data_IF_496071262098
#
_entry.id   IF_496071262098
#
_cell.length_a   1.000
_cell.length_b   1.000
_cell.length_c   1.000
_cell.angle_alpha   90.00
_cell.angle_beta   90.00
_cell.angle_gamma   90.00
#
_symmetry.space_group_name_H-M   'P 1'
#
loop_
_entity.id
_entity.type
_entity.pdbx_description
1 polymer ?
#
# COMPACT_ATOMS: atom_id res chain seq x y z
N UNK A 1 12.14 -8.02 -16.99
CA UNK A 1 13.29 -6.84 -16.55
C UNK A 1 13.16 -5.85 -17.86
N UNK A 2 13.63 -6.14 -19.14
CA UNK A 2 13.22 -5.71 -20.19
C UNK A 2 11.79 -4.69 -20.01
N UNK A 3 10.61 -4.96 -19.89
CA UNK A 3 9.93 -4.49 -19.79
C UNK A 3 9.57 -3.17 -18.64
N UNK A 4 9.94 -3.47 -17.63
CA UNK A 4 10.66 -2.23 -16.60
C UNK A 4 11.31 -1.42 -17.02
N UNK A 5 12.36 -1.83 -17.80
CA UNK A 5 13.59 -0.91 -18.20
C UNK A 5 12.72 -0.29 -19.67
N UNK A 6 11.98 -0.70 -20.16
CA UNK A 6 10.98 -0.13 -21.49
C UNK A 6 10.59 1.23 -21.27
N UNK A 7 9.17 0.61 -20.19
CA UNK A 7 8.95 1.55 -19.39
C UNK A 7 9.13 2.41 -18.87
N UNK A 8 10.57 2.40 -18.45
CA UNK A 8 10.87 3.89 -17.50
C UNK A 8 10.91 4.06 -16.50
N UNK A 9 10.75 2.83 -15.48
CA UNK A 9 10.16 3.28 -14.08
C UNK A 9 11.63 3.34 -13.46
N UNK A 10 11.31 4.21 -12.27
CA UNK A 10 12.20 4.56 -11.35
C UNK A 10 12.79 3.63 -10.62
N UNK A 11 11.87 2.78 -9.72
CA UNK A 11 11.89 1.56 -9.42
C UNK A 11 11.55 0.20 -10.03
N UNK A 12 12.48 -0.42 -10.26
CA UNK A 12 11.57 -1.79 -10.97
C UNK A 12 12.27 -3.01 -10.02
N UNK A 13 11.16 -3.93 -9.92
CA UNK A 13 10.78 -5.12 -8.55
C UNK A 13 11.76 -6.47 -9.49
N UNK A 14 12.18 -7.22 -8.73
CA UNK A 14 12.57 -8.28 -9.22
C UNK A 14 11.37 -9.59 -9.39
N UNK A 15 11.72 -10.24 -10.45
CA UNK A 15 10.58 -10.97 -10.48
C UNK A 15 10.20 -12.14 -9.52
N UNK A 16 9.30 -12.47 -9.07
CA UNK A 16 8.96 -13.49 -8.05
C UNK A 16 7.77 -14.11 -8.44
N UNK A 17 7.63 -15.30 -7.53
CA UNK A 17 6.63 -16.22 -7.06
C UNK A 17 6.00 -15.89 -5.96
N UNK A 18 4.84 -15.09 -6.71
CA UNK A 18 4.04 -14.84 -4.93
C UNK A 18 2.73 -16.08 -4.91
N UNK A 19 3.12 -16.60 -3.79
CA UNK A 19 2.35 -17.88 -3.85
C UNK A 19 1.03 -17.86 -2.80
N UNK A 20 0.22 -18.07 -3.28
CA UNK A 20 -1.58 -18.20 -2.91
C UNK A 20 -0.96 -18.39 -1.23
N UNK A 21 -2.62 -18.12 -0.64
CA UNK A 21 -2.27 -18.16 0.72
C UNK A 21 -2.69 -19.91 1.28
N UNK A 22 -3.23 -20.77 0.62
CA UNK A 22 -3.86 -21.65 1.02
C UNK A 22 -2.32 -22.95 0.38
N UNK A 23 -1.38 -22.17 -0.25
CA UNK A 23 -0.39 -23.28 -0.55
C UNK A 23 0.39 -24.05 0.45
N UNK A 24 0.76 -25.43 0.33
CA UNK A 24 1.63 -25.59 1.65
C UNK A 24 2.50 -25.42 1.79
N UNK A 25 3.46 -25.63 2.65
CA UNK A 25 4.75 -25.49 3.39
C UNK A 25 5.76 -25.84 2.53
N UNK A 26 5.73 -26.90 1.76
CA UNK A 26 6.78 -27.32 0.74
C UNK A 26 6.48 -26.54 0.02
N UNK A 27 5.62 -26.27 -0.94
CA UNK A 27 5.48 -25.33 -2.45
C UNK A 27 5.46 -24.08 -2.27
N UNK A 28 5.51 -23.49 -0.37
CA UNK A 28 6.02 -22.04 -0.37
C UNK A 28 7.43 -22.23 -0.47
N UNK A 29 8.48 -23.22 0.13
CA UNK A 29 9.56 -23.17 0.28
C UNK A 29 10.12 -23.25 -0.66
N UNK A 30 9.33 -24.14 -1.65
CA UNK A 30 9.91 -24.70 -3.43
C UNK A 30 10.13 -23.36 -4.27
N UNK A 31 8.70 -22.42 -3.93
CA UNK A 31 8.22 -21.42 -4.55
C UNK A 31 9.72 -19.94 -3.94
N UNK A 32 9.86 -20.34 -2.81
CA UNK A 32 10.38 -18.81 -2.31
C UNK A 32 12.13 -19.00 -2.81
N UNK A 33 12.57 -19.98 -3.06
CA UNK A 33 13.81 -20.21 -3.81
C UNK A 33 13.66 -20.14 -4.92
N UNK A 34 12.73 -20.22 -5.70
CA UNK A 34 12.69 -19.90 -7.34
C UNK A 34 12.88 -18.83 -7.05
N UNK A 35 12.59 -17.63 -6.31
CA UNK A 35 12.11 -16.02 -6.16
C UNK A 35 13.54 -15.69 -6.03
N UNK A 36 14.16 -16.43 -5.39
CA UNK A 36 15.91 -16.28 -4.88
C UNK A 36 16.38 -16.43 -6.11
N UNK A 37 15.90 -17.52 -7.03
CA UNK A 37 17.67 -17.66 -8.54
C UNK A 37 16.84 -16.60 -9.39
N UNK A 38 15.60 -16.12 -9.38
CA UNK A 38 14.79 -15.61 -10.51
C UNK A 38 15.35 -13.80 -9.86
N UNK A 39 15.82 -13.59 -8.79
CA UNK A 39 16.02 -12.29 -8.33
C UNK A 39 17.95 -12.64 -9.11
N UNK A 40 18.59 -13.40 -8.82
CA UNK A 40 20.24 -13.60 -8.97
C UNK A 40 19.82 -13.45 -10.81
N UNK A 41 19.00 -13.65 -11.63
CA UNK A 41 18.89 -13.69 -12.83
C UNK A 41 18.76 -11.61 -12.75
N UNK A 42 17.77 -11.46 -12.59
CA UNK A 42 17.62 -9.66 -12.38
C UNK A 42 18.58 -9.10 -12.36
N UNK A 43 19.06 -9.38 -11.48
CA UNK A 43 20.36 -8.88 -10.80
C UNK A 43 21.44 -8.95 -11.85
N UNK A 44 21.54 -9.70 -12.05
CA UNK A 44 22.61 -9.90 -13.72
C UNK A 44 21.90 -9.57 -14.62
N UNK A 45 20.77 -8.96 -15.08
CA UNK A 45 20.48 -8.26 -15.94
C UNK A 45 20.56 -7.29 -15.91
N UNK A 46 19.87 -6.29 -14.47
CA UNK A 46 20.06 -4.86 -14.19
C UNK A 46 21.21 -4.17 -14.42
N UNK A 47 22.27 -5.07 -13.94
CA UNK A 47 23.41 -4.63 -13.63
C UNK A 47 24.04 -3.94 -15.37
N UNK A 48 23.62 -4.83 -15.99
CA UNK A 48 24.20 -4.89 -17.46
C UNK A 48 23.34 -4.25 -18.29
N UNK A 49 21.85 -4.07 -18.37
CA UNK A 49 21.60 -3.18 -18.87
C UNK A 49 20.23 -2.48 -18.79
N UNK A 50 20.09 -2.21 -17.02
CA UNK A 50 18.88 -0.79 -16.80
C UNK A 50 19.36 0.13 -16.98
N UNK A 51 18.52 0.81 -17.32
CA UNK A 51 18.38 2.58 -17.51
C UNK A 51 19.25 3.69 -16.66
N UNK A 52 20.30 4.61 -16.58
CA UNK A 52 20.53 5.21 -16.04
C UNK A 52 19.85 5.59 -14.79
N UNK A 53 19.86 5.29 -13.58
CA UNK A 53 19.41 5.68 -12.18
C UNK A 53 17.96 4.84 -11.90
N UNK A 54 17.47 3.81 -12.80
CA UNK A 54 17.22 3.07 -11.93
C UNK A 54 17.11 1.93 -10.96
N UNK A 55 16.33 1.34 -10.32
CA UNK A 55 16.56 1.08 -8.80
C UNK A 55 16.26 -0.15 -9.23
N UNK A 56 16.46 -1.29 -8.68
CA UNK A 56 16.41 -2.73 -8.61
C UNK A 56 15.85 -3.00 -7.00
N UNK A 57 14.58 -3.39 -6.79
CA UNK A 57 13.96 -3.80 -5.28
C UNK A 57 14.28 -5.61 -5.73
N UNK A 58 14.50 -5.64 -4.08
CA UNK A 58 14.56 -7.44 -4.16
C UNK A 58 12.85 -7.83 -3.32
N UNK A 59 12.09 -8.99 -3.35
CA UNK A 59 10.93 -9.11 -2.90
C UNK A 59 11.37 -10.27 -2.18
N UNK A 60 10.75 -10.01 -0.64
CA UNK A 60 10.90 -11.36 0.37
C UNK A 60 9.40 -12.20 0.25
N UNK A 61 9.83 -13.38 0.04
CA UNK A 61 8.70 -14.40 0.04
C UNK A 61 9.02 -15.45 1.28
N UNK A 62 7.90 -15.84 1.44
CA UNK A 62 7.74 -16.82 2.00
C UNK A 62 6.67 -17.51 2.92
N UNK A 63 5.51 -17.38 2.89
CA UNK A 63 4.07 -17.19 3.19
C UNK A 63 3.74 -16.59 4.37
N UNK A 64 2.86 -16.99 4.97
CA UNK A 64 3.19 -17.62 5.99
C UNK A 64 3.71 -18.07 7.51
N UNK A 65 4.98 -18.51 6.48
CA UNK A 65 6.03 -19.15 7.66
C UNK A 65 6.83 -18.59 7.91
N UNK A 66 7.26 -18.12 9.47
CA UNK A 66 8.39 -17.32 10.20
C UNK A 66 9.96 -17.55 9.38
N UNK A 67 9.93 -18.75 9.75
CA UNK A 67 11.56 -19.47 8.57
C UNK A 67 11.61 -19.08 7.64
N UNK A 68 10.79 -19.45 6.89
CA UNK A 68 11.07 -19.23 5.39
C UNK A 68 10.68 -17.56 4.99
N UNK A 69 10.34 -16.35 5.98
CA UNK A 69 10.22 -15.14 5.48
C UNK A 69 11.66 -14.70 6.40
N UNK A 70 12.33 -15.27 7.83
CA UNK A 70 13.63 -15.13 7.89
C UNK A 70 14.06 -15.71 7.16
N UNK A 71 14.66 -16.49 7.04
CA UNK A 71 15.59 -17.21 5.42
C UNK A 71 15.34 -16.31 4.36
N UNK A 72 14.55 -15.41 3.36
CA UNK A 72 14.24 -14.87 2.44
C UNK A 72 14.41 -13.44 2.81
N UNK A 73 14.09 -12.86 3.99
CA UNK A 73 14.98 -11.37 4.12
C UNK A 73 16.25 -11.70 4.40
N UNK A 74 16.98 -12.58 4.47
CA UNK A 74 18.23 -12.70 4.97
C UNK A 74 19.04 -12.63 3.34
N UNK A 75 18.23 -13.79 2.76
CA UNK A 75 19.11 -14.27 1.39
C UNK A 75 18.46 -12.82 0.11
N UNK A 76 17.50 -11.37 0.49
CA UNK A 76 17.01 -10.33 -0.06
C UNK A 76 18.44 -9.44 0.48
N UNK A 77 18.70 -9.36 1.89
CA UNK A 77 19.41 -8.71 2.54
C UNK A 77 20.73 -8.43 2.02
N UNK A 78 21.28 -9.53 1.65
CA UNK A 78 22.58 -10.13 1.36
C UNK A 78 22.68 -9.70 -0.52
N UNK A 79 21.36 -9.83 -1.41
CA UNK A 79 21.46 -8.77 -3.02
C UNK A 79 21.58 -7.40 -3.43
N UNK A 80 22.86 -7.56 -4.09
CA UNK A 80 22.90 -6.17 -4.28
C UNK A 80 22.06 -5.25 -4.74
N UNK A 81 21.33 -5.32 -3.80
CA UNK A 81 19.37 -4.26 -4.29
C UNK A 81 19.16 -3.01 -3.51
N UNK A 82 18.66 -1.42 -4.36
CA UNK A 82 18.79 -0.60 -3.54
C UNK A 82 17.79 -0.36 -2.58
N UNK A 83 16.90 -1.87 -3.04
CA UNK A 83 15.75 -1.71 -1.90
C UNK A 83 14.95 -3.09 -1.48
N UNK A 84 13.79 -3.06 -0.39
CA UNK A 84 13.34 -4.69 -0.33
C UNK A 84 11.98 -3.93 -0.62
N UNK A 85 11.14 -5.29 -1.04
CA UNK A 85 9.62 -4.81 -1.53
C UNK A 85 8.84 -6.44 0.01
N UNK A 86 8.10 -6.61 0.14
CA UNK A 86 7.53 -7.23 1.25
C UNK A 86 6.45 -7.93 0.32
N UNK A 87 6.49 -8.98 -0.29
CA UNK A 87 5.39 -9.79 -1.19
C UNK A 87 4.87 -11.13 -0.53
N UNK A 88 3.83 -11.55 -1.61
CA UNK A 88 3.30 -13.18 -1.16
C UNK A 88 2.25 -12.81 -0.36
N UNK A 89 1.59 -13.87 0.09
CA UNK A 89 0.36 -14.11 0.75
C UNK A 89 1.14 -13.67 2.67
N UNK A 90 0.20 -12.38 2.90
CA UNK A 90 0.50 -12.08 4.15
C UNK A 90 -0.28 -13.00 5.59
N UNK A 91 -1.59 -13.63 5.01
CA UNK A 91 -2.15 -14.35 5.83
C UNK A 91 -3.62 -13.70 5.78
N UNK A 92 -4.64 -14.06 6.40
CA UNK A 92 -6.34 -14.00 6.00
C UNK A 92 -6.77 -13.03 7.03
N UNK A 93 -6.11 -12.73 7.80
CA UNK A 93 -6.64 -12.03 9.03
C UNK A 93 -5.43 -10.82 9.50
N UNK A 94 -5.69 -9.72 9.54
CA UNK A 94 -4.62 -8.25 10.37
C UNK A 94 -3.79 -8.55 11.42
N UNK A 95 -4.05 -9.66 11.71
CA UNK A 95 -3.25 -9.68 13.47
C UNK A 95 -2.35 -10.52 12.40
N UNK A 96 -2.69 -11.23 11.66
CA UNK A 96 -1.51 -12.42 11.17
C UNK A 96 -0.53 -11.59 10.18
N UNK A 97 -1.10 -10.53 9.34
CA UNK A 97 -0.46 -9.84 8.48
C UNK A 97 0.91 -9.39 9.51
N UNK A 98 0.40 -8.52 10.61
CA UNK A 98 1.39 -7.38 10.88
C UNK A 98 2.43 -8.52 11.54
N UNK A 99 1.85 -9.71 11.73
CA UNK A 99 3.39 -11.01 12.12
C UNK A 99 4.05 -10.86 10.88
N UNK A 100 3.77 -11.20 9.97
CA UNK A 100 4.40 -12.08 9.03
C UNK A 100 5.25 -10.84 8.64
N UNK A 101 4.42 -9.49 8.29
CA UNK A 101 5.67 -7.57 8.17
C UNK A 101 6.70 -7.81 8.87
N UNK A 102 6.38 -7.93 10.43
CA UNK A 102 6.98 -8.49 11.51
C UNK A 102 8.34 -9.58 11.25
N UNK A 103 8.00 -10.36 10.83
CA UNK A 103 8.80 -11.45 10.68
C UNK A 103 10.19 -11.07 9.50
N UNK A 104 9.48 -10.53 8.01
CA UNK A 104 10.07 -9.68 6.98
C UNK A 104 11.06 -9.20 7.43
N UNK A 105 10.49 -7.91 8.03
CA UNK A 105 11.39 -6.81 7.97
C UNK A 105 12.33 -7.37 9.20
N UNK A 106 12.48 -8.00 10.48
CA UNK A 106 13.87 -8.10 11.46
C UNK A 106 14.70 -8.42 10.77
N UNK A 107 15.05 -9.26 9.63
CA UNK A 107 16.30 -9.02 9.34
C UNK A 107 17.13 -8.32 8.29
N UNK A 108 16.28 -7.53 7.74
CA UNK A 108 16.49 -5.81 6.88
C UNK A 108 17.51 -5.04 7.42
N UNK A 109 18.11 -4.61 6.52
CA UNK A 109 19.08 -3.12 6.86
C UNK A 109 18.39 -2.49 6.77
N UNK A 110 18.11 -1.09 8.08
CA UNK A 110 17.81 0.06 8.26
C UNK A 110 18.05 1.13 6.84
N UNK A 111 18.99 1.02 6.53
CA UNK A 111 19.12 2.05 5.37
C UNK A 111 18.51 1.54 4.06
N UNK A 112 17.82 0.58 4.04
CA UNK A 112 17.57 0.40 2.53
C UNK A 112 15.99 1.11 2.56
N UNK A 113 15.38 1.21 1.18
CA UNK A 113 13.85 1.53 1.24
C UNK A 113 13.08 0.17 1.24
N UNK A 114 12.07 0.05 2.13
CA UNK A 114 11.07 -0.97 1.96
C UNK A 114 9.99 -0.64 1.78
N UNK A 115 9.41 -1.69 0.87
CA UNK A 115 8.00 -1.35 0.32
C UNK A 115 6.92 -2.24 0.05
N UNK A 116 6.21 -2.43 0.94
CA UNK A 116 5.04 -3.31 1.09
C UNK A 116 3.60 -3.44 0.03
N UNK A 117 4.06 -4.90 -0.83
CA UNK A 117 3.02 -4.55 -1.97
C UNK A 117 1.37 -5.18 -1.22
N UNK A 118 0.81 -4.34 -2.43
CA UNK A 118 -0.87 -4.49 -2.33
C UNK A 118 -1.55 -4.45 -1.42
N UNK A 119 -1.36 -3.44 0.06
CA UNK A 119 -1.71 -2.87 0.99
C UNK A 119 -1.85 -1.39 0.99
N UNK A 120 -3.25 -1.22 1.42
CA UNK A 120 -4.03 -0.12 1.28
C UNK A 120 -5.05 0.28 2.08
N UNK A 121 -5.34 -0.59 3.10
CA UNK A 121 -6.45 0.02 4.48
C UNK A 121 -5.91 1.15 4.99
N UNK A 122 -6.59 2.59 5.55
CA UNK A 122 -5.39 2.80 6.35
C UNK A 122 -5.15 2.63 7.62
N UNK A 123 -5.87 1.64 8.47
CA UNK A 123 -5.16 0.74 9.56
C UNK A 123 -3.84 0.09 9.34
N UNK A 124 -4.17 -0.31 8.00
CA UNK A 124 -3.04 -1.51 7.90
C UNK A 124 -1.41 -0.43 7.68
N UNK A 125 -2.13 0.97 6.79
CA UNK A 125 -0.74 1.36 6.36
C UNK A 125 -0.14 2.01 7.74
N UNK A 126 -0.87 2.68 8.69
CA UNK A 126 -0.71 3.30 10.05
C UNK A 126 0.22 2.41 11.08
N UNK A 127 0.13 0.81 10.68
CA UNK A 127 0.71 -0.23 11.48
C UNK A 127 2.03 -0.32 10.76
N UNK A 128 2.04 -0.86 9.48
CA UNK A 128 3.13 -0.64 8.44
C UNK A 128 4.14 0.20 8.79
N UNK A 129 3.65 1.64 8.28
CA UNK A 129 4.77 2.73 8.80
C UNK A 129 5.13 2.65 9.87
N UNK A 130 4.73 1.67 10.95
CA UNK A 130 5.06 2.27 12.71
C UNK A 130 6.06 0.70 12.75
N UNK A 131 6.13 0.21 11.92
CA UNK A 131 6.87 -1.26 11.91
C UNK A 131 8.15 -0.39 10.72
N UNK A 132 8.40 0.13 10.05
CA UNK A 132 9.36 0.40 9.29
C UNK A 132 8.80 0.80 7.38
N UNK A 133 8.02 0.55 7.08
CA UNK A 133 7.16 0.38 5.65
C UNK A 133 7.67 2.05 4.89
N UNK A 134 8.27 2.10 4.33
CA UNK A 134 8.77 3.35 3.95
C UNK A 134 7.37 3.67 2.65
N UNK A 135 7.15 2.53 1.36
CA UNK A 135 6.37 2.92 0.68
C UNK A 135 4.88 1.85 0.24
N UNK A 136 4.21 2.08 -0.50
CA UNK A 136 3.15 1.39 -0.85
C UNK A 136 2.61 0.93 -2.34
N UNK A 137 1.74 0.40 -2.48
CA UNK A 137 1.10 0.42 -3.66
C UNK A 137 -0.08 -0.34 -3.27
N UNK A 138 -1.48 0.27 -4.31
CA UNK A 138 -2.59 -0.79 -4.07
C UNK A 138 -3.44 -0.08 -5.35
N UNK A 139 -4.87 -1.02 -5.48
CA UNK A 139 -5.70 -0.13 -5.67
C UNK A 139 -6.84 0.04 -5.49
N UNK A 140 -6.98 0.13 -3.87
CA UNK A 140 -7.92 0.21 -2.96
C UNK A 140 -8.79 1.70 -2.97
N UNK A 141 -7.68 2.78 -3.22
CA UNK A 141 -8.56 4.16 -3.51
C UNK A 141 -8.90 4.01 -4.79
N UNK A 142 -8.78 3.46 -5.85
CA UNK A 142 -9.65 3.76 -7.04
C UNK A 142 -10.70 2.78 -7.48
N UNK A 143 -10.10 1.78 -6.52
CA UNK A 143 -11.69 0.37 -6.59
C UNK A 143 -12.70 1.10 -5.71
N UNK A 144 -12.61 1.88 -4.45
CA UNK A 144 -13.42 2.26 -3.63
C UNK A 144 -14.47 2.82 -4.64
N UNK A 145 -13.39 4.06 -4.99
CA UNK A 145 -14.44 5.33 -6.28
C UNK A 145 -14.88 4.74 -6.54
N UNK A 146 -14.57 3.58 -7.72
CA UNK A 146 -15.19 3.01 -8.89
C UNK A 146 -16.70 2.32 -8.13
N UNK A 147 -16.70 2.26 -7.37
CA UNK A 147 -18.09 1.38 -6.34
C UNK A 147 -18.74 2.99 -5.77
N UNK A 148 -18.81 3.94 -5.84
CA UNK A 148 -19.39 5.00 -4.90
C UNK A 148 -18.71 5.02 -3.59
N UNK A 149 -17.77 4.29 -3.07
CA UNK A 149 -17.00 5.24 -1.88
C UNK A 149 -16.06 5.91 -1.87
N UNK A 150 -16.23 7.14 -1.11
CA UNK A 150 -15.01 7.58 -0.96
C UNK A 150 -14.52 7.46 0.86
N UNK A 151 -13.23 7.72 0.71
CA UNK A 151 -12.64 7.91 1.58
C UNK A 151 -12.45 8.91 2.98
N UNK A 152 -12.58 8.74 4.46
CA UNK A 152 -12.92 9.92 5.32
C UNK A 152 -12.53 9.67 6.76
N UNK A 153 -12.14 10.56 7.64
CA UNK A 153 -11.62 10.19 8.45
C UNK A 153 -12.58 9.52 9.74
N UNK A 154 -13.46 8.53 9.58
CA UNK A 154 -13.73 8.11 10.55
C UNK A 154 -13.53 6.10 10.37
N UNK A 155 -13.24 6.06 11.07
CA UNK A 155 -12.61 4.56 11.94
C UNK A 155 -13.75 3.62 12.45
N UNK A 156 -15.20 4.30 12.68
CA UNK A 156 -15.97 3.27 13.19
C UNK A 156 -16.55 2.86 12.03
N UNK A 157 -16.67 3.63 10.99
CA UNK A 157 -16.83 2.84 9.31
C UNK A 157 -15.89 2.88 8.25
N UNK A 158 -14.79 2.16 9.13
CA UNK A 158 -13.33 1.19 8.44
C UNK A 158 -13.03 2.69 7.09
N UNK A 159 -13.10 3.91 7.88
CA UNK A 159 -12.75 4.93 6.82
C UNK A 159 -13.60 5.31 5.39
N UNK A 160 -14.69 4.94 5.72
CA UNK A 160 -15.57 4.84 4.33
C UNK A 160 -16.39 5.30 4.17
N UNK A 161 -17.11 6.33 3.77
CA UNK A 161 -18.46 7.02 3.41
C UNK A 161 -18.85 6.36 1.43
N UNK A 162 -20.13 5.72 1.96
CA UNK A 162 -21.03 4.83 1.02
C UNK A 162 -21.72 6.39 -0.04
N UNK A 163 -21.24 6.44 -0.65
CA UNK A 163 -21.86 7.45 -1.61
C UNK A 163 -23.41 7.18 -2.38
N UNK A 164 -23.43 5.80 -2.59
CA UNK A 164 -24.44 5.17 -2.76
C UNK A 164 -25.65 5.26 -2.09
N UNK A 165 -25.50 5.87 -0.64
CA UNK A 165 -26.96 5.45 0.37
C UNK A 165 -27.50 6.95 0.06
N UNK A 166 -29.02 6.47 0.07
CA UNK A 166 -29.77 7.54 0.00
C UNK A 166 -29.38 9.01 0.80
N UNK A 167 -29.27 8.60 1.98
CA UNK A 167 -29.01 9.68 3.37
C UNK A 167 -28.46 10.60 2.47
N UNK A 168 -27.57 10.29 1.28
CA UNK A 168 -26.61 11.62 0.84
C UNK A 168 -27.47 12.58 -0.15
N UNK A 169 -28.69 12.28 -0.54
CA UNK A 169 -29.65 12.51 -1.79
C UNK A 169 -29.98 13.81 -2.02
N UNK A 170 -30.03 14.67 -0.72
CA UNK A 170 -30.08 15.97 -0.53
C UNK A 170 -28.80 16.50 0.63
N UNK A 171 -27.54 16.31 0.57
CA UNK A 171 -26.94 16.53 1.04
C UNK A 171 -26.23 17.75 0.36
N UNK A 172 -25.87 19.05 1.19
CA UNK A 172 -25.44 20.20 1.07
C UNK A 172 -23.77 20.54 1.22
N UNK A 173 -23.45 19.27 2.06
CA UNK A 173 -21.70 19.29 2.42
C UNK A 173 -20.58 18.34 1.05
N UNK A 174 -19.64 18.72 1.40
CA UNK A 174 -18.85 18.36 0.61
C UNK A 174 -18.25 16.75 1.00
N UNK A 175 -17.88 16.04 0.61
CA UNK A 175 -17.00 14.72 1.01
C UNK A 175 -16.25 15.01 2.23
N UNK A 176 -15.40 16.05 2.10
CA UNK A 176 -14.91 16.66 3.38
C UNK A 176 -14.55 17.60 3.27
N UNK A 177 -14.84 18.82 4.24
CA UNK A 177 -14.69 19.95 4.17
C UNK A 177 -13.27 20.43 4.30
N UNK A 178 -12.60 19.32 4.84
CA UNK A 178 -11.11 20.35 4.66
C UNK A 178 -10.28 19.35 3.67
N UNK A 179 -10.88 19.25 3.04
CA UNK A 179 -9.93 18.80 1.49
C UNK A 179 -10.03 19.44 0.76
N UNK A 180 -8.78 20.04 0.40
CA UNK A 180 -8.73 20.82 -0.64
C UNK A 180 -8.83 20.22 -2.08
N UNK A 181 -9.08 18.96 -2.66
CA UNK A 181 -9.10 18.28 -3.89
C UNK A 181 -10.59 18.76 -4.39
N UNK A 182 -10.50 18.72 -5.93
CA UNK A 182 -11.50 19.67 -6.52
C UNK A 182 -12.93 19.19 -6.28
N UNK A 183 -12.70 17.68 -5.93
CA UNK A 183 -14.31 17.29 -5.47
C UNK A 183 -15.18 17.39 -4.38
N UNK A 184 -14.36 18.02 -3.10
CA UNK A 184 -14.90 18.66 -2.03
C UNK A 184 -15.16 20.19 -2.28
N UNK A 185 -14.39 20.92 -3.16
CA UNK A 185 -14.32 22.05 -2.84
C UNK A 185 -15.65 22.95 -4.13
N UNK A 186 -15.78 21.93 -5.35
CA UNK A 186 -16.66 22.30 -6.02
C UNK A 186 -17.71 21.45 -6.21
N UNK A 187 -18.08 20.63 -5.42
CA UNK A 187 -19.27 19.63 -5.64
C UNK A 187 -20.01 18.75 -3.99
N UNK A 188 -20.97 18.92 -3.89
CA UNK A 188 -21.63 17.97 -2.76
C UNK A 188 -21.87 16.55 -2.68
N UNK A 189 -21.77 16.08 -1.56
CA UNK A 189 -22.05 14.57 -1.29
C UNK A 189 -23.50 14.08 -2.05
N UNK A 190 -24.56 15.36 -2.53
CA UNK A 190 -26.23 15.05 -2.96
C UNK A 190 -25.61 14.92 -4.73
N UNK A 191 -24.46 15.76 -5.00
CA UNK A 191 -24.58 15.88 -6.63
C UNK A 191 -23.79 14.58 -6.55
N UNK A 192 -22.75 14.11 -6.14
CA UNK A 192 -21.65 12.48 -6.47
C UNK A 192 -22.96 11.49 -5.88
N UNK A 193 -24.01 11.89 -5.17
CA UNK A 193 -24.65 10.35 -4.63
C UNK A 193 -25.66 10.45 -6.36
N UNK A 194 -25.58 11.65 -6.96
CA UNK A 194 -26.88 11.45 -7.89
C UNK A 194 -26.24 10.63 -9.18
N UNK A 195 -24.49 11.29 -9.60
CA UNK A 195 -23.94 10.87 -10.49
C UNK A 195 -23.92 8.97 -10.35
N UNK A 196 -23.41 8.93 -9.24
CA UNK A 196 -22.95 7.58 -8.88
C UNK A 196 -24.32 6.69 -8.79
N UNK A 197 -25.81 7.47 -8.84
CA UNK A 197 -26.50 6.31 -9.22
C UNK A 197 -27.05 6.40 -10.53
N UNK A 198 -27.04 7.34 -11.43
CA UNK A 198 -26.85 7.07 -12.75
C UNK A 198 -25.98 6.49 -13.68
N UNK A 199 -24.86 5.84 -12.87
CA UNK A 199 -23.46 5.80 -13.17
C UNK A 199 -22.60 6.61 -14.12
N UNK A 200 -22.26 7.78 -13.39
CA UNK A 200 -21.83 8.49 -14.44
C UNK A 200 -20.47 8.74 -14.41
N UNK A 201 -19.66 8.57 -15.23
CA UNK A 201 -17.97 7.81 -15.13
C UNK A 201 -17.36 9.25 -14.51
N UNK A 202 -17.91 10.34 -14.27
CA UNK A 202 -17.33 11.61 -13.81
C UNK A 202 -17.30 11.40 -12.39
N UNK A 203 -18.52 10.38 -11.48
CA UNK A 203 -18.64 10.53 -10.48
C UNK A 203 -17.36 9.46 -10.01
N UNK A 204 -16.90 8.56 -10.41
CA UNK A 204 -15.76 7.80 -10.53
C UNK A 204 -14.29 8.50 -10.70
N UNK A 205 -14.22 9.24 -11.36
CA UNK A 205 -13.30 10.62 -11.63
C UNK A 205 -12.91 11.13 -10.22
N UNK A 206 -14.21 12.01 -9.68
CA UNK A 206 -13.71 12.73 -8.56
C UNK A 206 -13.72 11.83 -7.56
N UNK A 207 -14.63 10.93 -7.34
CA UNK A 207 -14.55 10.18 -6.02
C UNK A 207 -13.14 9.59 -5.77
N UNK A 208 -12.77 9.11 -7.08
CA UNK A 208 -10.84 9.10 -7.32
C UNK A 208 -9.62 9.81 -6.92
N UNK A 209 -10.33 10.90 -7.58
CA UNK A 209 -9.28 12.45 -7.02
C UNK A 209 -9.30 12.86 -5.31
N UNK A 210 -10.30 12.71 -4.80
CA UNK A 210 -10.57 12.96 -3.43
C UNK A 210 -9.95 11.72 -2.66
N UNK A 211 -10.19 10.46 -2.78
CA UNK A 211 -9.61 9.14 -2.73
C UNK A 211 -7.55 8.96 -2.46
N UNK A 212 -7.24 9.72 -3.72
CA UNK A 212 -5.73 9.91 -3.66
C UNK A 212 -5.79 10.95 -2.78
N UNK A 213 -6.46 12.30 -2.73
CA UNK A 213 -5.68 13.21 -1.82
C UNK A 213 -5.88 12.54 -0.57
N UNK A 214 -6.81 11.78 -0.45
CA UNK A 214 -6.81 11.37 0.94
C UNK A 214 -5.77 10.78 1.59
N UNK A 215 -5.12 9.72 0.95
CA UNK A 215 -3.94 9.11 0.77
C UNK A 215 -3.02 9.62 0.84
N UNK A 216 -2.84 10.34 -0.10
CA UNK A 216 -1.61 11.46 0.34
C UNK A 216 -2.00 12.24 1.23
N UNK A 217 -2.54 12.89 2.07
CA UNK A 217 -2.34 13.58 2.99
C UNK A 217 -2.31 12.84 4.37
N UNK A 218 -2.78 11.60 4.44
CA UNK A 218 -2.29 10.64 5.44
C UNK A 218 -0.84 10.41 5.36
N UNK A 219 -0.58 9.93 4.15
CA UNK A 219 1.06 9.38 4.16
C UNK A 219 2.14 11.08 4.67
N UNK A 220 1.57 11.87 4.46
CA UNK A 220 2.57 13.26 4.44
C UNK A 220 2.08 13.66 5.85
N UNK A 221 1.15 12.99 6.34
CA UNK A 221 0.87 13.33 8.26
C UNK A 221 1.95 12.50 8.91
N UNK A 222 1.93 11.17 8.24
CA UNK A 222 2.64 9.98 9.09
C UNK A 222 4.34 9.70 8.71
N UNK A 223 4.51 10.86 7.66
CA UNK A 223 5.66 10.73 7.62
C UNK A 223 6.68 12.46 8.74
N UNK A 224 5.78 13.27 8.46
CA UNK A 224 5.59 14.50 9.32
C UNK A 224 6.13 13.72 10.79
N UNK A 225 5.21 13.24 11.33
CA UNK A 225 5.59 12.68 12.30
C UNK A 225 6.52 11.44 12.78
N UNK A 226 7.10 10.63 11.93
CA UNK A 226 8.36 9.95 11.55
C UNK A 226 9.48 11.21 12.08
N UNK A 227 9.32 12.34 11.27
CA UNK A 227 10.33 12.78 11.34
C UNK A 227 10.71 13.96 12.35
N UNK A 228 9.48 14.49 12.84
CA UNK A 228 8.59 15.15 14.18
C UNK A 228 9.18 14.31 15.40
N UNK A 229 9.22 12.71 15.35
CA UNK A 229 9.71 11.46 16.17
C UNK A 229 8.47 11.55 17.01
N UNK A 230 7.00 12.04 17.26
CA UNK A 230 5.77 11.74 17.24
C UNK A 230 4.78 10.58 16.76
N UNK A 231 5.36 9.55 15.90
CA UNK A 231 4.95 8.57 15.47
C UNK A 231 3.09 7.98 16.25
N UNK A 232 4.05 7.53 17.20
CA UNK A 232 2.67 7.25 18.32
C UNK A 232 1.57 7.96 18.57
N UNK A 233 1.93 9.57 18.67
CA UNK A 233 0.27 10.55 18.94
C UNK A 233 -0.49 10.45 17.79
N UNK A 234 0.34 10.34 16.06
CA UNK A 234 -0.41 10.60 15.16
C UNK A 234 -1.46 9.50 14.58
N UNK A 235 -0.44 8.44 15.04
CA UNK A 235 -0.83 6.55 14.73
C UNK A 235 -2.62 6.39 15.56
N UNK A 236 -2.44 6.90 16.88
CA UNK A 236 -3.05 7.01 17.84
C UNK A 236 -4.48 8.16 17.18
N UNK A 237 -4.19 8.62 16.86
CA UNK A 237 -4.92 9.93 16.49
C UNK A 237 -5.64 9.43 15.11
N UNK A 238 -5.34 8.71 14.21
CA UNK A 238 -5.56 8.45 12.78
C UNK A 238 -6.49 7.44 13.24
N UNK A 239 -5.90 6.25 13.95
CA UNK A 239 -6.41 4.93 14.63
C UNK A 239 -8.26 5.53 15.23
N UNK A 240 -8.26 6.68 16.06
CA UNK A 240 -9.25 7.05 17.24
C UNK A 240 -10.07 7.95 16.35
N UNK A 241 -9.79 8.27 14.86
CA UNK A 241 -10.63 9.84 14.07
C UNK A 241 -10.10 10.86 14.42
N UNK A 242 -9.65 10.86 16.10
CA UNK A 242 -9.51 12.43 16.96
C UNK A 242 -9.24 13.40 15.92
N UNK A 243 -9.80 14.75 15.43
CA UNK A 243 -9.25 15.78 15.20
C UNK A 243 -8.04 16.17 15.52
N UNK A 244 -7.10 17.21 14.38
CA UNK A 244 -6.04 17.58 14.69
C UNK A 244 -6.66 19.10 15.59
N UNK A 245 -5.77 19.28 16.74
CA UNK A 245 -5.90 19.93 17.81
C UNK A 245 -4.97 21.24 16.58
#
# INVERSE_FOLDING_TARGET
MEVQAALGADVALAFDECTPFHSDRDYTARSTERTHRWLDRCVDWHDRHAPAGQLLYGIVQGGVHEDLRAASAERIASAPVAGVAVGGSLGQEKAQMHEVVGWALAGLPDERPRHLLGIGDVDDLVHAVGAGIDTFDCATPTRLARHGTALVHDPDNRWRLDLTKSAHRRSREPIDADCPCPACREHTRGYLHYLTRVNELTAKRLITLHNLTFMERLMRGLRAAVEAGNYADEAERVLSGSARR
#
